data_IF_591828753507
#
_entry.id   IF_591828753507
#
_cell.length_a   1.000
_cell.length_b   1.000
_cell.length_c   1.000
_cell.angle_alpha   90.00
_cell.angle_beta   90.00
_cell.angle_gamma   90.00
#
_symmetry.space_group_name_H-M   'P 1'
#
loop_
_entity.id
_entity.type
_entity.pdbx_description
1 polymer ?
#
# COMPACT_ATOMS: atom_id res chain seq x y z
N UNK A 1 -18.36 -19.28 6.97
CA UNK A 1 -17.78 -17.59 6.25
C UNK A 1 -16.41 -17.08 6.26
N UNK A 2 -16.67 -16.94 4.55
CA UNK A 2 -14.66 -16.40 4.29
C UNK A 2 -14.69 -15.09 4.28
N UNK A 3 -14.11 -14.23 5.02
CA UNK A 3 -13.41 -12.81 4.65
C UNK A 3 -12.32 -13.22 3.50
N UNK A 4 -12.85 -12.08 2.31
CA UNK A 4 -12.38 -12.12 1.26
C UNK A 4 -11.18 -11.12 0.91
N UNK A 5 -11.51 -10.03 1.68
CA UNK A 5 -10.01 -8.93 1.84
C UNK A 5 -10.47 -8.21 3.47
N UNK A 6 -9.03 -7.69 3.58
CA UNK A 6 -9.33 -7.05 5.04
C UNK A 6 -8.81 -5.47 4.46
N UNK A 7 -9.67 -4.35 4.53
CA UNK A 7 -9.02 -3.35 4.13
C UNK A 7 -8.36 -2.33 5.88
N UNK A 8 -7.77 -1.23 5.63
CA UNK A 8 -7.54 -0.65 6.81
C UNK A 8 -7.16 0.89 6.08
N UNK A 9 -7.15 1.78 7.02
CA UNK A 9 -6.73 3.62 6.94
C UNK A 9 -5.83 3.81 7.50
N UNK A 10 -4.40 3.86 6.64
CA UNK A 10 -3.22 4.68 7.77
C UNK A 10 -3.62 5.69 7.40
N UNK A 11 -2.47 7.18 8.47
CA UNK A 11 -2.48 8.57 8.48
C UNK A 11 -1.48 8.48 6.84
N UNK A 12 -2.10 9.44 6.19
CA UNK A 12 -0.48 9.59 5.21
C UNK A 12 0.89 9.93 5.63
N UNK A 13 1.58 10.36 6.99
CA UNK A 13 2.08 10.73 7.29
C UNK A 13 2.38 9.84 8.29
N UNK A 14 2.08 8.75 8.94
CA UNK A 14 2.46 7.63 9.35
C UNK A 14 3.32 6.44 8.56
N UNK A 15 4.48 6.87 7.77
CA UNK A 15 5.57 5.79 6.92
C UNK A 15 5.86 4.88 7.99
N UNK A 16 5.91 4.37 9.65
CA UNK A 16 6.29 3.28 10.33
C UNK A 16 4.78 2.50 10.21
N UNK A 17 3.81 2.67 9.99
CA UNK A 17 2.67 1.98 10.08
C UNK A 17 2.57 1.26 8.55
N UNK A 18 2.68 2.36 7.86
CA UNK A 18 2.62 1.64 6.12
C UNK A 18 3.83 0.79 5.68
N UNK A 19 4.95 1.07 6.24
CA UNK A 19 5.39 -0.21 6.20
C UNK A 19 5.73 -1.12 6.37
N UNK A 20 4.39 -1.16 8.21
CA UNK A 20 4.41 -2.50 8.75
C UNK A 20 3.10 -3.08 8.10
N UNK A 21 2.06 -2.51 7.34
CA UNK A 21 1.16 -3.21 6.86
C UNK A 21 1.42 -4.05 5.30
N UNK A 22 2.72 -3.20 4.45
CA UNK A 22 3.25 -3.31 3.82
C UNK A 22 3.70 -4.65 3.57
N UNK A 23 4.95 -5.02 4.94
CA UNK A 23 5.35 -6.39 4.90
C UNK A 23 4.43 -7.40 5.31
N UNK A 24 3.09 -7.04 6.07
CA UNK A 24 1.75 -7.76 5.81
C UNK A 24 1.20 -8.09 4.68
N UNK A 25 1.52 -7.87 3.41
CA UNK A 25 1.17 -7.78 2.23
C UNK A 25 -0.18 -7.04 2.21
N UNK A 26 -0.09 -6.34 2.76
CA UNK A 26 -1.05 -4.76 2.55
C UNK A 26 -0.85 -4.13 1.17
N UNK A 27 -1.38 -3.60 0.45
CA UNK A 27 -1.06 -2.70 -0.78
C UNK A 27 -2.44 -1.33 -0.86
N UNK A 28 -1.61 -0.20 -1.14
CA UNK A 28 -2.11 0.69 -1.06
C UNK A 28 -3.25 0.83 -2.25
N UNK A 29 -4.09 1.12 -1.93
CA UNK A 29 -5.37 1.41 -2.88
C UNK A 29 -5.61 2.20 -3.41
N UNK A 30 -6.04 3.32 -2.54
CA UNK A 30 -5.72 5.09 -2.68
C UNK A 30 -5.71 5.81 -1.61
N UNK A 31 -6.55 6.91 -1.46
CA UNK A 31 -6.59 7.98 -0.52
C UNK A 31 -8.08 8.88 -0.28
N UNK A 32 -8.17 8.67 1.22
CA UNK A 32 -9.33 9.55 1.46
C UNK A 32 -8.46 11.12 2.03
N UNK A 33 -9.04 12.28 1.21
CA UNK A 33 -8.56 13.25 1.64
C UNK A 33 -9.23 14.34 2.80
N UNK A 34 -8.37 14.63 3.53
CA UNK A 34 -8.95 15.19 4.78
C UNK A 34 -9.39 14.49 5.96
N UNK A 35 -9.19 13.28 5.70
CA UNK A 35 -9.98 12.26 6.70
C UNK A 35 -9.66 11.92 8.21
N UNK A 36 -8.43 12.90 8.55
CA UNK A 36 -8.09 12.60 9.77
C UNK A 36 -8.21 13.88 10.63
N UNK A 37 -9.10 14.75 11.75
CA UNK A 37 -9.38 15.42 11.94
C UNK A 37 -8.92 15.45 13.56
N UNK A 38 -8.61 17.28 13.93
CA UNK A 38 -8.87 17.60 13.64
C UNK A 38 -6.89 17.97 12.85
N UNK A 39 -6.66 18.02 11.67
CA UNK A 39 -5.25 18.02 11.25
C UNK A 39 -5.26 18.23 9.38
N UNK A 40 -6.40 17.74 9.24
CA UNK A 40 -7.25 17.27 7.76
C UNK A 40 -6.16 16.87 6.83
N UNK A 41 -5.68 15.94 7.59
CA UNK A 41 -4.80 14.70 7.12
C UNK A 41 -5.20 13.61 6.57
N UNK A 42 -5.02 13.24 4.67
CA UNK A 42 -5.31 12.38 4.57
C UNK A 42 -4.73 10.86 5.11
N UNK A 43 -6.03 9.98 4.82
CA UNK A 43 -5.31 8.48 4.71
C UNK A 43 -5.45 7.67 3.41
N UNK A 44 -4.37 6.74 3.96
CA UNK A 44 -3.80 6.06 2.42
C UNK A 44 -4.56 4.52 3.23
N UNK A 45 -5.21 4.74 1.86
CA UNK A 45 -6.07 3.48 1.85
C UNK A 45 -5.52 2.09 1.39
N UNK A 46 -5.04 0.87 2.33
CA UNK A 46 -5.05 -0.47 2.25
C UNK A 46 -5.10 -1.32 2.37
N UNK A 47 -5.39 -2.82 1.29
CA UNK A 47 -6.16 -3.63 1.53
C UNK A 47 -5.01 -4.98 1.23
N UNK A 48 -5.75 -5.66 2.11
CA UNK A 48 -5.26 -6.97 1.95
C UNK A 48 -6.11 -8.25 1.70
N UNK A 49 -5.83 -9.27 0.33
CA UNK A 49 -6.83 -9.90 -0.26
C UNK A 49 -6.12 -11.58 0.12
N UNK A 50 -7.48 -11.76 1.30
CA UNK A 50 -7.12 -13.63 1.75
C UNK A 50 -6.93 -14.43 0.95
N UNK A 51 -7.13 -14.53 -0.49
CA UNK A 51 -7.31 -15.59 -1.30
C UNK A 51 -5.92 -16.32 -0.99
N UNK A 52 -6.75 -17.54 -0.46
CA UNK A 52 -5.57 -18.80 -0.21
C UNK A 52 -4.69 -19.06 -1.49
N UNK A 53 -3.98 -17.82 -2.02
CA UNK A 53 -2.40 -18.35 -2.81
C UNK A 53 -1.05 -18.11 -2.12
N UNK A 54 -0.10 -19.01 -1.83
CA UNK A 54 0.70 -19.28 -1.64
C UNK A 54 1.55 -18.96 -3.07
N UNK A 55 1.48 -17.71 -3.43
CA UNK A 55 2.13 -16.94 -4.67
C UNK A 55 3.05 -15.57 -4.92
N UNK A 56 4.01 -15.13 -4.41
CA UNK A 56 4.86 -14.51 -5.26
C UNK A 56 4.49 -12.92 -5.34
N UNK A 57 4.55 -12.07 -4.32
CA UNK A 57 4.98 -10.71 -4.97
C UNK A 57 6.42 -10.50 -5.29
N UNK A 58 6.71 -10.84 -6.19
CA UNK A 58 8.16 -10.80 -6.87
C UNK A 58 8.41 -9.03 -7.51
N UNK A 59 9.37 -8.48 -6.07
CA UNK A 59 10.00 -7.59 -6.83
C UNK A 59 10.43 -7.10 -8.08
N UNK A 60 9.64 -5.97 -8.50
CA UNK A 60 10.24 -5.42 -9.47
C UNK A 60 10.84 -4.11 -9.32
N UNK A 61 11.92 -4.07 -8.91
CA UNK A 61 12.92 -3.05 -8.90
C UNK A 61 13.69 -3.22 -10.63
N UNK A 62 13.34 -1.87 -11.25
CA UNK A 62 13.54 -1.94 -12.90
C UNK A 62 14.37 -0.40 -12.70
N UNK A 63 15.46 -0.65 -12.50
CA UNK A 63 16.52 -0.02 -12.62
C UNK A 63 16.58 0.02 -14.47
N UNK A 64 16.72 0.49 -15.54
CA UNK A 64 17.43 -0.01 -16.42
C UNK A 64 17.73 1.62 -17.46
N UNK A 65 19.08 2.17 -17.47
CA UNK A 65 19.80 2.45 -18.24
C UNK A 65 19.55 3.90 -18.90
N UNK A 66 20.36 4.54 -18.58
CA UNK A 66 20.84 5.66 -19.44
C UNK A 66 21.15 5.50 -20.98
N UNK A 67 19.81 5.70 -22.03
CA UNK A 67 20.39 5.77 -23.72
C UNK A 67 21.06 7.38 -23.68
N UNK A 68 22.44 7.58 -23.94
CA UNK A 68 22.67 8.84 -24.53
C UNK A 68 22.23 8.37 -26.48
N UNK A 69 22.06 10.16 -26.84
CA UNK A 69 21.59 9.75 -28.38
C UNK A 69 22.85 10.85 -29.09
N UNK A 70 23.56 10.29 -29.62
CA UNK A 70 24.08 11.29 -31.24
C UNK A 70 24.94 12.31 -30.94
#
# INVERSE_FOLDING_TARGET
FECAEVMLECRIDNVRAQKLYERFGFEAIGFRRGYYQPGNVDALVMRLTTASDSGSAAVSTSERGTEING
#
